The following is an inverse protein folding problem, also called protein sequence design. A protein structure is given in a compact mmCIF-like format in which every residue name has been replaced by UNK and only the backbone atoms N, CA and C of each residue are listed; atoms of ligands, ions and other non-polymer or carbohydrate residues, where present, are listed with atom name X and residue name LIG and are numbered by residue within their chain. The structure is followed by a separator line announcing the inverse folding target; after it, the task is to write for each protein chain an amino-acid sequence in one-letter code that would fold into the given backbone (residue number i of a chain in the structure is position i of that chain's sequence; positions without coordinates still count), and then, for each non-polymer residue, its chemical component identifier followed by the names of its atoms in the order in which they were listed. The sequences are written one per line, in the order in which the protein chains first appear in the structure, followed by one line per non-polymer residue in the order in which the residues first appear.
data_IF_068319053172
#
_entry.id   IF_068319053172
#
_cell.length_a   1.000
_cell.length_b   1.000
_cell.length_c   1.000
_cell.angle_alpha   90.00
_cell.angle_beta   90.00
_cell.angle_gamma   90.00
#
_symmetry.space_group_name_H-M   'P 1'
#
loop_
_entity.id
_entity.type
_entity.pdbx_description
1 polymer ?
#
# COMPACT_ATOMS: atom_id res chain seq x y z
N UNK A 1 26.11 -20.92 -1.39
CA UNK A 1 26.04 -19.67 -0.18
C UNK A 1 24.81 -18.76 -0.44
N UNK A 2 23.83 -18.66 0.10
CA UNK A 2 22.31 -17.87 -0.06
C UNK A 2 23.16 -16.79 -0.15
N UNK A 3 22.66 -15.98 -1.52
CA UNK A 3 23.27 -14.48 -1.83
C UNK A 3 21.88 -13.71 -0.76
N UNK A 4 22.89 -12.84 -0.35
CA UNK A 4 22.34 -11.66 0.98
C UNK A 4 21.22 -10.86 0.10
N UNK A 5 19.99 -10.62 0.50
CA UNK A 5 19.26 -9.97 0.02
C UNK A 5 19.79 -8.37 0.13
N UNK A 6 19.89 -7.87 -0.78
CA UNK A 6 20.16 -6.22 -0.47
C UNK A 6 18.93 -5.18 -1.32
N UNK A 7 18.12 -4.18 -0.65
CA UNK A 7 17.72 -3.16 -1.19
C UNK A 7 18.21 -1.70 -1.34
N UNK A 8 17.70 -1.12 -1.93
CA UNK A 8 17.87 0.39 -1.91
C UNK A 8 17.55 1.27 -1.35
N UNK A 9 18.72 1.24 0.11
CA UNK A 9 17.71 2.85 1.35
C UNK A 9 18.13 4.14 0.51
N UNK A 10 16.42 4.75 0.76
CA UNK A 10 16.57 5.99 0.29
C UNK A 10 16.89 7.06 0.88
N UNK A 11 17.37 6.69 2.53
CA UNK A 11 17.78 7.70 3.45
C UNK A 11 19.60 7.51 2.98
N UNK A 12 20.02 6.64 3.03
CA UNK A 12 21.33 6.61 2.53
C UNK A 12 22.00 6.36 1.64
N UNK A 13 20.84 6.57 0.60
CA UNK A 13 21.04 6.76 -0.69
C UNK A 13 22.48 5.51 -1.35
N UNK A 14 22.26 4.58 -0.57
CA UNK A 14 23.06 3.01 -1.28
C UNK A 14 22.09 2.03 -0.85
N UNK A 15 22.41 0.74 -1.63
CA UNK A 15 22.11 -0.40 -1.22
C UNK A 15 22.98 -0.63 -0.14
N UNK A 16 21.81 -1.60 0.59
CA UNK A 16 21.81 -2.13 2.42
C UNK A 16 21.66 -3.61 1.69
N UNK A 17 22.15 -4.44 2.59
CA UNK A 17 21.52 -6.18 3.47
C UNK A 17 20.26 -5.65 3.46
N UNK A 18 19.30 -6.70 3.35
CA UNK A 18 17.74 -6.39 4.16
C UNK A 18 18.01 -7.20 4.83
N UNK A 19 17.97 -6.70 6.48
CA UNK A 19 17.93 -7.02 7.80
C UNK A 19 16.51 -7.09 8.30
N UNK A 20 15.58 -8.04 8.69
CA UNK A 20 14.55 -7.87 8.91
C UNK A 20 14.67 -7.77 10.92
N UNK A 21 13.39 -7.19 10.89
CA UNK A 21 13.42 -6.65 12.55
C UNK A 21 12.88 -8.26 13.55
N UNK A 22 12.34 -8.95 12.78
CA UNK A 22 12.12 -10.22 13.70
C UNK A 22 12.88 -11.34 12.58
N UNK A 23 13.39 -12.06 13.33
CA UNK A 23 13.50 -13.58 12.57
C UNK A 23 12.95 -13.98 11.68
N UNK A 24 13.02 -14.01 10.34
CA UNK A 24 12.17 -14.97 8.85
C UNK A 24 10.98 -14.37 8.99
N UNK A 25 10.31 -13.02 9.31
CA UNK A 25 9.77 -12.13 9.07
C UNK A 25 9.68 -11.18 8.51
N UNK A 26 9.30 -10.50 7.55
CA UNK A 26 9.47 -8.86 6.36
C UNK A 26 7.74 -8.59 6.41
N UNK A 27 8.11 -7.54 6.86
CA UNK A 27 6.55 -6.58 6.74
C UNK A 27 6.67 -5.50 6.32
N UNK A 28 6.05 -5.20 5.34
CA UNK A 28 6.27 -4.46 3.82
C UNK A 28 5.18 -3.52 4.08
N UNK A 29 5.27 -1.97 3.91
CA UNK A 29 3.90 -1.40 3.95
C UNK A 29 4.79 -0.67 2.53
N UNK A 30 3.24 -0.73 1.54
CA UNK A 30 3.07 -0.08 0.18
C UNK A 30 2.08 1.10 0.56
N UNK A 31 2.24 2.22 0.07
CA UNK A 31 1.53 3.14 -0.52
C UNK A 31 0.48 3.15 -1.03
N UNK A 32 -0.35 3.18 -1.09
CA UNK A 32 -2.17 2.63 -2.22
C UNK A 32 -2.68 3.63 -2.87
N UNK A 33 -3.64 2.97 -3.71
CA UNK A 33 -4.14 3.98 -4.55
C UNK A 33 -5.16 4.79 -4.30
N UNK A 34 -5.34 6.48 -4.28
CA UNK A 34 -6.31 6.78 -3.92
C UNK A 34 -7.68 6.64 -5.09
N UNK A 35 -8.75 6.04 -4.85
CA UNK A 35 -9.70 5.28 -5.09
C UNK A 35 -10.49 6.31 -5.62
N UNK A 36 -10.57 7.03 -6.27
CA UNK A 36 -11.06 8.21 -7.07
C UNK A 36 -11.80 7.97 -8.51
N UNK A 37 -10.61 7.09 -8.88
CA UNK A 37 -10.75 7.28 -10.85
C UNK A 37 -10.00 5.70 -11.19
N UNK A 38 -9.83 4.92 -12.50
CA UNK A 38 -9.50 3.73 -12.97
C UNK A 38 -7.63 3.69 -12.68
N UNK A 39 -7.63 2.65 -12.55
CA UNK A 39 -5.49 2.30 -13.32
C UNK A 39 -5.31 3.08 -13.93
N UNK A 40 -3.68 3.42 -13.77
CA UNK A 40 -3.21 3.27 -14.64
C UNK A 40 -2.19 2.36 -15.05
N UNK A 41 -1.09 2.61 -16.12
CA UNK A 41 0.23 2.01 -15.94
C UNK A 41 1.50 2.32 -14.86
N UNK A 42 1.03 3.66 -14.60
CA UNK A 42 1.81 4.02 -13.63
C UNK A 42 1.70 3.09 -11.90
N UNK A 43 -0.13 2.72 -12.49
CA UNK A 43 -0.51 2.00 -10.36
C UNK A 43 0.30 0.51 -11.21
N UNK A 44 -0.01 0.08 -12.25
CA UNK A 44 0.63 -1.51 -12.84
C UNK A 44 1.56 -1.49 -12.50
N UNK A 45 2.77 -0.68 -12.75
CA UNK A 45 4.49 -0.78 -12.37
C UNK A 45 4.99 -0.37 -11.48
N UNK A 46 3.90 0.35 -10.29
CA UNK A 46 4.26 -0.08 -8.87
C UNK A 46 3.59 -1.41 -8.19
N UNK A 47 2.89 -1.77 -8.87
CA UNK A 47 2.32 -3.00 -8.15
C UNK A 47 3.34 -4.18 -8.58
N UNK A 48 3.53 -4.30 -9.88
CA UNK A 48 4.54 -5.04 -10.37
C UNK A 48 6.14 -5.20 -9.41
N UNK A 49 6.56 -4.11 -9.26
CA UNK A 49 7.61 -3.44 -8.41
C UNK A 49 7.57 -4.25 -7.34
N UNK A 50 6.54 -4.06 -6.43
CA UNK A 50 6.46 -4.56 -5.07
C UNK A 50 5.76 -6.20 -4.80
N UNK A 51 5.13 -6.55 -5.68
CA UNK A 51 4.88 -7.97 -6.15
C UNK A 51 5.96 -8.74 -6.16
N UNK A 52 6.87 -8.55 -7.41
CA UNK A 52 8.26 -8.77 -7.47
C UNK A 52 9.08 -9.02 -6.22
N UNK A 53 9.29 -7.83 -5.37
CA UNK A 53 9.77 -8.05 -3.52
C UNK A 53 9.32 -9.08 -2.86
N UNK A 54 7.53 -9.15 -3.21
CA UNK A 54 7.26 -9.98 -2.68
C UNK A 54 7.25 -11.72 -2.53
N UNK A 55 7.69 -11.75 -3.91
CA UNK A 55 8.06 -12.87 -4.23
C UNK A 55 9.40 -13.62 -3.61
N UNK A 56 10.35 -12.49 -3.59
CA UNK A 56 11.71 -12.74 -3.53
C UNK A 56 11.84 -13.24 -2.19
N UNK A 57 11.27 -12.52 -1.54
CA UNK A 57 11.25 -12.49 0.14
C UNK A 57 10.69 -13.67 0.22
N UNK A 58 9.22 -13.87 -0.36
CA UNK A 58 8.85 -15.81 0.23
C UNK A 58 9.88 -16.35 -0.67
N UNK A 59 10.80 -16.73 -1.66
CA UNK A 59 11.21 -17.36 -2.23
C UNK A 59 13.03 -17.55 -0.87
N UNK A 60 13.12 -16.74 -0.28
CA UNK A 60 13.72 -16.37 0.90
C UNK A 60 13.49 -16.75 1.74
N UNK A 61 12.73 -17.76 1.92
CA UNK A 61 12.17 -17.98 3.05
C UNK A 61 11.23 -17.02 4.67
N UNK A 62 10.77 -16.01 3.96
CA UNK A 62 10.35 -14.95 4.53
C UNK A 62 8.95 -15.21 4.61
N UNK A 63 8.46 -14.75 6.05
CA UNK A 63 6.60 -14.81 6.60
C UNK A 63 6.57 -13.39 5.97
N UNK A 64 6.05 -13.23 5.18
CA UNK A 64 6.02 -12.14 4.59
C UNK A 64 5.08 -10.96 4.76
N UNK A 65 4.09 -10.20 5.84
CA UNK A 65 3.14 -9.17 5.34
C UNK A 65 2.67 -8.29 4.66
N UNK A 66 2.24 -8.22 4.15
CA UNK A 66 2.26 -7.08 2.48
C UNK A 66 1.07 -6.30 3.36
N UNK A 67 1.18 -4.85 3.64
CA UNK A 67 0.13 -3.96 3.47
C UNK A 67 0.00 -3.37 2.52
N UNK A 68 -0.91 -2.20 2.58
CA UNK A 68 -1.39 -1.90 1.21
C UNK A 68 -2.91 -1.11 1.33
N UNK A 69 -2.53 0.18 1.50
CA UNK A 69 -3.79 0.95 1.94
C UNK A 69 -4.28 1.19 0.82
N UNK A 70 -5.99 1.47 0.95
CA UNK A 70 -6.71 2.45 0.46
C UNK A 70 -7.00 3.97 0.70
N UNK A 71 -6.71 5.10 -0.23
CA UNK A 71 -6.60 6.07 0.48
C UNK A 71 -8.41 6.41 -0.22
N UNK A 72 -9.25 6.45 0.69
CA UNK A 72 -10.88 6.41 0.06
C UNK A 72 -11.35 7.57 0.71
N UNK A 73 -10.44 8.95 1.61
CA UNK A 73 -11.02 10.17 1.39
C UNK A 73 -9.71 11.00 1.34
N UNK A 74 -10.22 11.84 0.33
CA UNK A 74 -8.98 12.67 -0.66
C UNK A 74 -10.13 14.01 -1.07
N UNK A 75 -9.55 15.03 -1.42
CA UNK A 75 -9.70 16.42 -1.97
C UNK A 75 -10.66 16.01 -3.84
N UNK A 76 -9.91 14.85 -4.42
CA UNK A 76 -10.47 15.03 -5.60
C UNK A 76 -11.80 13.70 -5.88
N UNK A 77 -11.67 12.49 -4.32
CA UNK A 77 -12.76 12.15 -4.30
C UNK A 77 -14.31 12.93 -3.68
N UNK A 78 -14.23 14.06 -2.93
CA UNK A 78 -14.91 14.93 -2.70
C UNK A 78 -15.15 16.07 -3.99
N UNK A 79 -14.43 15.70 -5.22
CA UNK A 79 -14.35 16.57 -5.88
C UNK A 79 -15.81 16.14 -7.03
N UNK A 80 -15.35 14.63 -7.15
CA UNK A 80 -15.86 13.48 -7.89
C UNK A 80 -17.02 13.76 -7.48
N UNK A 81 -17.69 13.58 -6.12
CA UNK A 81 -18.79 13.57 -5.44
C UNK A 81 -19.46 14.30 -6.22
N UNK A 82 -18.80 15.75 -6.07
CA UNK A 82 -20.02 16.73 -6.42
C UNK A 82 -20.04 17.66 -7.72
N UNK A 83 -19.60 16.49 -8.40
CA UNK A 83 -19.67 16.38 -10.22
C UNK A 83 -20.61 15.29 -10.35
N UNK A 84 -20.74 13.87 -9.94
CA UNK A 84 -21.42 12.82 -10.37
C UNK A 84 -22.71 12.91 -9.37
N UNK A 85 -22.84 13.79 -7.79
CA UNK A 85 -23.97 13.06 -7.26
C UNK A 85 -23.71 11.70 -6.47
N UNK A 86 -22.82 11.21 -6.82
CA UNK A 86 -22.68 9.64 -6.20
C UNK A 86 -22.05 9.73 -4.65
N UNK A 87 -22.28 8.81 -3.74
CA UNK A 87 -21.81 8.72 -2.30
C UNK A 87 -20.04 8.70 -2.62
N UNK A 88 -20.14 8.89 -1.21
CA UNK A 88 -18.52 8.32 -1.06
C UNK A 88 -18.18 6.58 -1.11
N UNK A 89 -18.96 6.23 -0.79
CA UNK A 89 -19.43 4.87 -0.76
C UNK A 89 -19.12 4.03 -1.95
N UNK A 90 -19.64 4.31 -2.74
CA UNK A 90 -20.17 4.17 -4.46
C UNK A 90 -18.85 4.50 -5.19
N UNK A 91 -18.27 5.22 -5.23
CA UNK A 91 -16.95 5.94 -5.93
C UNK A 91 -16.40 4.95 -5.33
N UNK A 92 -15.71 5.23 -4.10
CA UNK A 92 -14.55 4.51 -3.50
C UNK A 92 -14.83 3.13 -3.98
N UNK A 93 -15.94 2.25 -3.67
CA UNK A 93 -16.08 0.57 -3.64
C UNK A 93 -15.78 0.45 -5.28
N UNK A 94 -16.34 0.87 -5.92
CA UNK A 94 -16.26 0.72 -7.43
C UNK A 94 -14.82 0.83 -7.75
N UNK A 95 -14.17 2.04 -7.56
CA UNK A 95 -12.99 1.74 -8.00
C UNK A 95 -11.70 1.07 -7.42
N UNK A 96 -11.60 0.68 -6.13
CA UNK A 96 -11.62 -0.50 -5.37
C UNK A 96 -11.28 -1.42 -5.89
N UNK A 97 -12.82 -1.82 -6.46
CA UNK A 97 -13.03 -3.28 -6.68
C UNK A 97 -12.01 -3.50 -8.52
N UNK A 98 -12.48 -1.95 -9.15
CA UNK A 98 -11.76 -2.16 -10.57
C UNK A 98 -10.15 -2.40 -10.28
N UNK A 99 -9.65 -1.69 -9.20
CA UNK A 99 -7.78 -1.76 -8.76
C UNK A 99 -7.77 -3.11 -8.74
N UNK A 100 -8.64 -3.52 -8.03
CA UNK A 100 -8.46 -5.56 -7.43
C UNK A 100 -8.71 -6.36 -8.60
N UNK A 101 -9.57 -5.95 -9.51
CA UNK A 101 -9.88 -6.94 -10.86
C UNK A 101 -7.90 -6.34 -12.10
N UNK A 102 -7.91 -5.35 -11.84
CA UNK A 102 -6.81 -5.05 -12.86
C UNK A 102 -5.18 -5.53 -11.83
N UNK A 103 -5.18 -5.48 -10.65
CA UNK A 103 -3.98 -6.62 -10.23
C UNK A 103 -4.12 -7.98 -10.35
N UNK A 104 -5.31 -8.48 -10.30
CA UNK A 104 -5.58 -10.08 -10.30
C UNK A 104 -5.55 -10.11 -11.90
N UNK A 105 -5.59 -9.57 -13.12
CA UNK A 105 -5.45 -9.94 -14.10
C UNK A 105 -4.22 -9.71 -14.44
N UNK A 106 -3.07 -8.74 -14.03
CA UNK A 106 -1.87 -8.72 -13.74
C UNK A 106 -1.08 -9.56 -13.01
N UNK A 107 -1.69 -10.59 -12.51
CA UNK A 107 -1.53 -11.69 -11.41
C UNK A 107 -0.38 -11.43 -10.13
N UNK A 108 -0.78 -10.13 -9.89
CA UNK A 108 -0.04 -9.81 -8.59
C UNK A 108 -0.31 -10.27 -7.27
N UNK A 109 0.18 -10.96 -6.19
CA UNK A 109 0.17 -11.61 -5.22
C UNK A 109 -0.94 -10.40 -4.31
N UNK A 110 -2.22 -11.47 -3.38
CA UNK A 110 -2.85 -10.57 -2.99
C UNK A 110 -2.13 -10.09 -1.51
N UNK A 111 -2.70 -8.76 -0.98
CA UNK A 111 -1.72 -8.25 0.22
C UNK A 111 -2.42 -8.90 1.32
N UNK A 112 -1.49 -9.03 2.11
CA UNK A 112 -2.10 -9.28 3.86
C UNK A 112 -3.01 -8.56 4.81
N UNK A 113 -3.17 -7.13 4.48
CA UNK A 113 -3.81 -6.16 4.81
C UNK A 113 -3.81 -5.09 4.02
N UNK A 114 -5.59 -4.79 4.10
CA UNK A 114 -5.63 -3.65 3.04
C UNK A 114 -6.23 -2.41 3.71
N UNK A 115 -5.81 -1.58 4.57
CA UNK A 115 -6.63 -0.62 5.53
C UNK A 115 -6.83 0.05 4.38
N UNK A 116 -8.33 0.91 4.92
CA UNK A 116 -8.93 2.43 4.27
C UNK A 116 -8.71 3.44 5.19
N UNK A 117 -8.65 4.67 4.76
CA UNK A 117 -8.20 5.51 5.53
C UNK A 117 -9.55 5.99 6.06
N UNK A 118 -10.78 6.15 5.63
CA UNK A 118 -11.99 6.06 6.47
C UNK A 118 -12.25 5.41 7.96
N UNK A 119 -11.72 4.19 7.84
CA UNK A 119 -11.63 3.00 8.90
C UNK A 119 -10.62 3.30 9.80
N UNK A 120 -9.85 3.92 9.45
CA UNK A 120 -8.45 4.56 10.18
C UNK A 120 -8.62 6.00 11.35
N UNK A 121 -9.57 6.62 10.78
CA UNK A 121 -9.60 7.79 11.48
C UNK A 121 -9.47 8.40 12.91
N UNK A 122 -10.26 7.82 13.19
CA UNK A 122 -9.92 7.60 15.67
C UNK A 122 -8.41 7.68 15.71
N UNK A 123 -7.33 6.50 15.05
CA UNK A 123 -6.58 6.20 15.67
C UNK A 123 -5.51 7.34 14.61
N UNK A 124 -5.86 8.00 13.52
CA UNK A 124 -5.12 9.18 13.15
C UNK A 124 -5.13 10.38 14.16
N UNK A 125 -6.29 10.54 14.78
CA UNK A 125 -6.43 11.41 15.71
C UNK A 125 -5.71 11.08 16.72
N UNK A 126 -5.60 10.18 16.95
CA UNK A 126 -4.94 9.86 18.17
C UNK A 126 -3.93 10.08 18.37
N UNK A 127 -3.29 9.66 17.40
CA UNK A 127 -1.67 9.64 17.14
C UNK A 127 -1.21 10.97 17.18
N UNK A 128 -1.74 11.69 16.26
CA UNK A 128 -1.73 13.56 15.67
C UNK A 128 -1.65 14.31 17.32
N UNK A 129 -2.84 13.67 18.28
CA UNK A 129 -3.18 14.66 19.08
C UNK A 129 -1.82 13.75 20.07
N UNK A 130 -0.97 13.03 20.16
CA UNK A 130 -0.09 12.29 20.93
C UNK A 130 1.42 13.37 20.72
N UNK A 131 0.97 13.15 19.05
CA UNK A 131 2.22 14.03 18.80
C UNK A 131 2.66 15.51 19.20
N UNK A 132 1.24 15.96 19.27
CA UNK A 132 1.19 17.85 19.29
C UNK A 132 1.92 17.71 20.96
N UNK A 133 1.01 16.50 21.75
CA UNK A 133 1.52 16.66 23.47
C UNK A 133 2.86 16.59 23.61
N UNK A 134 3.78 16.31 22.19
CA UNK A 134 5.04 15.40 23.11
C UNK A 134 6.18 16.86 22.48
N UNK A 135 5.87 17.54 21.84
CA UNK A 135 6.16 19.12 21.62
C UNK A 135 6.29 20.21 22.67
#
# INVERSE_FOLDING_TARGET
MKKQLTLFDSVKKQKLPFEPQEQNKASVYVCGPTVYDDSHLGHARSAIAFDLLHRVLKANNYNVTMTKNFTDIDDKIIKKINETGQTLEEITTKYINAYKNDMETLNILENSQEPKATKNLTSMIEMINDLISKD
#
